data_IF_671970407638
#
_entry.id   IF_671970407638
#
_cell.length_a   1.000
_cell.length_b   1.000
_cell.length_c   1.000
_cell.angle_alpha   90.00
_cell.angle_beta   90.00
_cell.angle_gamma   90.00
#
_symmetry.space_group_name_H-M   'P 1'
#
loop_
_entity.id
_entity.type
_entity.pdbx_description
1 polymer ?
#
# COMPACT_ATOMS: atom_id res chain seq x y z
N UNK A 1 -27.68 20.38 19.98
CA UNK A 1 -27.42 20.84 18.10
C UNK A 1 -25.69 20.11 17.76
N UNK A 2 -25.75 19.44 16.71
CA UNK A 2 -24.44 19.22 16.24
C UNK A 2 -23.52 20.14 15.91
N UNK A 3 -22.24 20.03 16.23
CA UNK A 3 -21.36 20.99 16.20
C UNK A 3 -21.38 21.47 14.98
N UNK A 4 -20.43 22.50 14.08
CA UNK A 4 -20.72 22.30 12.52
C UNK A 4 -19.68 21.52 12.03
N UNK A 5 -18.40 21.02 13.07
CA UNK A 5 -17.53 20.30 12.61
C UNK A 5 -17.90 18.85 12.56
N UNK A 6 -18.86 18.27 13.10
CA UNK A 6 -19.69 17.17 13.43
C UNK A 6 -20.40 17.15 11.71
N UNK A 7 -21.31 18.04 11.31
CA UNK A 7 -22.21 18.23 10.10
C UNK A 7 -21.16 18.17 9.24
N UNK A 8 -19.95 18.72 8.99
CA UNK A 8 -18.80 18.76 8.01
C UNK A 8 -18.30 17.61 7.80
N UNK A 9 -18.03 16.63 9.08
CA UNK A 9 -17.45 15.17 8.87
C UNK A 9 -18.69 14.27 8.41
N UNK A 10 -20.02 14.23 8.56
CA UNK A 10 -20.92 13.39 8.04
C UNK A 10 -21.37 13.68 6.86
N UNK A 11 -20.94 15.13 6.17
CA UNK A 11 -21.14 15.21 5.03
C UNK A 11 -20.47 14.72 4.26
N UNK A 12 -18.53 14.59 4.60
CA UNK A 12 -17.45 14.34 4.08
C UNK A 12 -17.28 12.47 4.49
N UNK A 13 -17.48 12.06 5.18
CA UNK A 13 -17.89 10.47 5.39
C UNK A 13 -18.90 9.86 4.69
N UNK A 14 -20.25 10.50 4.30
CA UNK A 14 -21.66 10.10 3.81
C UNK A 14 -20.83 9.42 2.27
N UNK A 15 -22.07 8.51 2.28
CA UNK A 15 -21.19 7.11 0.54
C UNK A 15 -21.52 8.16 -0.32
N UNK A 16 -22.63 9.09 -0.78
CA UNK A 16 -22.62 9.37 -1.82
C UNK A 16 -21.61 11.13 -2.27
N UNK A 17 -20.64 11.24 -1.28
CA UNK A 17 -19.78 12.29 -0.73
C UNK A 17 -18.53 12.24 -1.87
N UNK A 18 -17.87 12.85 -2.60
CA UNK A 18 -16.94 12.38 -3.49
C UNK A 18 -15.42 13.43 -2.81
N UNK A 19 -15.92 14.30 -1.76
CA UNK A 19 -14.94 14.84 -0.89
C UNK A 19 -13.71 13.84 -0.70
N UNK A 20 -13.25 12.84 -0.21
CA UNK A 20 -12.57 11.82 -0.14
C UNK A 20 -12.16 11.56 -1.13
N UNK A 21 -12.29 12.00 -2.24
CA UNK A 21 -11.20 11.46 -3.80
C UNK A 21 -11.05 13.11 -4.31
N UNK A 22 -11.72 14.34 -4.03
CA UNK A 22 -11.39 15.43 -4.35
C UNK A 22 -10.41 15.76 -3.50
N UNK A 23 -10.22 16.37 -2.37
CA UNK A 23 -9.04 17.10 -1.91
C UNK A 23 -8.00 16.15 -1.73
N UNK A 24 -7.85 14.77 -1.83
CA UNK A 24 -6.69 14.22 -1.82
C UNK A 24 -6.29 14.64 -3.36
N UNK A 25 -7.02 14.17 -4.10
CA UNK A 25 -6.97 14.52 -5.39
C UNK A 25 -6.44 15.54 -5.92
N UNK A 26 -6.81 16.85 -5.23
CA UNK A 26 -6.24 18.14 -5.69
C UNK A 26 -4.87 18.23 -5.22
N UNK A 27 -4.56 17.66 -3.54
CA UNK A 27 -3.09 17.56 -3.29
C UNK A 27 -1.94 17.06 -3.96
N UNK A 28 -2.36 15.74 -4.31
CA UNK A 28 -1.65 14.99 -5.05
C UNK A 28 -1.60 15.56 -6.62
N UNK A 29 -2.44 16.18 -7.64
CA UNK A 29 -2.21 16.91 -8.83
C UNK A 29 -1.93 18.29 -8.67
N UNK A 30 -1.77 19.09 -7.42
CA UNK A 30 -1.13 20.02 -7.35
C UNK A 30 0.71 19.83 -7.06
N UNK A 31 1.11 18.52 -6.60
CA UNK A 31 1.97 17.82 -5.87
C UNK A 31 2.81 17.65 -7.66
N UNK A 32 1.80 16.69 -8.10
CA UNK A 32 2.67 16.47 -9.85
C UNK A 32 2.76 17.74 -10.68
N UNK A 33 2.11 18.68 -10.20
CA UNK A 33 2.40 20.38 -11.52
C UNK A 33 3.67 20.65 -11.05
N UNK A 34 3.55 20.63 -9.71
CA UNK A 34 4.80 20.91 -9.10
C UNK A 34 5.99 20.38 -9.48
N UNK A 35 6.44 19.41 -9.70
CA UNK A 35 7.08 18.55 -10.01
C UNK A 35 7.46 19.31 -11.69
N UNK A 36 6.20 19.15 -12.54
CA UNK A 36 6.41 19.41 -13.61
C UNK A 36 7.51 21.12 -13.85
N UNK A 37 7.47 22.16 -13.16
CA UNK A 37 7.98 23.15 -12.66
C UNK A 37 8.61 23.33 -13.75
N UNK A 38 9.86 24.49 -14.80
CA UNK A 38 10.97 24.55 -14.43
C UNK A 38 11.96 24.33 -13.69
N UNK A 39 12.70 23.52 -13.46
CA UNK A 39 13.75 23.74 -12.56
C UNK A 39 14.46 25.19 -12.63
N UNK A 40 14.29 25.43 -11.28
CA UNK A 40 15.34 26.64 -10.88
C UNK A 40 16.52 26.36 -10.68
N UNK A 41 17.65 27.14 -10.73
CA UNK A 41 19.03 26.89 -10.41
C UNK A 41 19.37 26.36 -9.12
N UNK A 42 18.88 26.15 -8.26
CA UNK A 42 18.50 24.85 -7.08
C UNK A 42 18.77 24.20 -6.96
N UNK A 43 17.14 23.74 -8.35
CA UNK A 43 16.55 22.51 -8.55
C UNK A 43 17.19 21.40 -9.54
N UNK A 44 17.89 22.08 -10.23
CA UNK A 44 18.76 21.19 -11.13
C UNK A 44 20.03 20.34 -10.67
N UNK A 45 20.42 20.82 -9.22
CA UNK A 45 21.24 19.72 -8.32
C UNK A 45 20.35 18.55 -7.68
N UNK A 46 18.71 18.87 -7.73
CA UNK A 46 18.07 17.89 -7.28
C UNK A 46 16.97 17.30 -7.92
N UNK A 47 17.61 16.10 -7.80
CA UNK A 47 16.81 14.84 -9.36
C UNK A 47 15.51 14.60 -8.50
N UNK A 48 15.89 14.57 -7.27
CA UNK A 48 14.60 13.73 -6.09
C UNK A 48 13.41 14.63 -6.09
N UNK A 49 13.06 15.53 -6.81
CA UNK A 49 11.80 16.38 -6.74
C UNK A 49 11.07 15.88 -8.16
N UNK A 50 11.45 14.66 -9.11
CA UNK A 50 10.60 14.01 -10.21
C UNK A 50 9.51 13.41 -9.10
N UNK A 51 8.30 13.16 -9.54
CA UNK A 51 6.94 12.79 -9.30
C UNK A 51 7.43 10.76 -8.56
N UNK A 52 8.00 10.55 -9.34
CA UNK A 52 8.45 9.21 -9.69
C UNK A 52 9.76 8.82 -8.36
N UNK A 53 10.65 10.12 -8.20
CA UNK A 53 11.63 10.04 -7.58
C UNK A 53 11.53 10.49 -5.74
N UNK A 54 10.49 11.10 -5.72
CA UNK A 54 9.85 12.15 -4.43
C UNK A 54 9.39 11.22 -3.34
N UNK A 55 10.38 9.99 -2.74
CA UNK A 55 10.23 9.14 -1.97
C UNK A 55 9.21 9.46 -0.61
N UNK A 56 9.90 10.61 -0.08
CA UNK A 56 8.54 11.15 0.93
C UNK A 56 7.33 11.82 0.67
N UNK A 57 6.84 11.67 -0.70
CA UNK A 57 5.82 11.80 -1.50
C UNK A 57 4.71 10.56 -0.85
N UNK A 58 5.59 9.44 -1.69
CA UNK A 58 5.15 8.08 -1.75
C UNK A 58 4.99 7.78 -0.47
N UNK A 59 5.92 7.89 0.27
CA UNK A 59 6.16 7.26 2.07
C UNK A 59 4.60 8.14 2.61
N UNK A 60 3.97 9.52 2.05
CA UNK A 60 3.35 10.08 2.96
C UNK A 60 1.79 9.27 2.44
N UNK A 61 1.97 8.92 1.34
CA UNK A 61 0.37 8.25 0.98
C UNK A 61 0.80 7.20 1.31
N UNK A 62 1.74 6.39 1.44
CA UNK A 62 1.58 4.75 2.16
C UNK A 62 1.24 4.78 3.50
N UNK A 63 1.74 5.35 4.15
CA UNK A 63 1.18 6.41 5.62
C UNK A 63 -0.13 6.46 5.70
N UNK A 64 -0.36 7.46 5.20
CA UNK A 64 -1.82 8.04 4.98
C UNK A 64 -3.07 6.61 4.47
N UNK A 65 -2.78 5.85 3.86
CA UNK A 65 -3.32 4.58 3.31
C UNK A 65 -3.51 3.54 4.59
N UNK A 66 -1.93 3.29 5.13
CA UNK A 66 -2.46 2.28 6.34
C UNK A 66 -2.96 3.53 7.59
N UNK A 67 -2.84 4.31 7.98
CA UNK A 67 -3.65 4.88 8.79
C UNK A 67 -4.58 4.87 8.84
N UNK A 68 -5.41 5.35 7.57
CA UNK A 68 -7.08 4.82 7.05
C UNK A 68 -7.25 3.74 6.97
N UNK A 69 -6.26 2.55 7.25
CA UNK A 69 -6.86 1.18 7.04
C UNK A 69 -6.74 0.86 8.51
N UNK A 70 -6.21 1.15 9.08
CA UNK A 70 -6.19 0.71 10.70
C UNK A 70 -7.32 1.35 11.55
N UNK A 71 -7.77 2.66 10.75
CA UNK A 71 -8.94 3.45 11.29
C UNK A 71 -9.85 2.72 11.21
N UNK A 72 -10.03 1.97 9.90
CA UNK A 72 -11.28 1.77 9.74
C UNK A 72 -11.26 0.29 9.90
N UNK A 73 -10.63 -0.15 10.29
CA UNK A 73 -10.26 -1.74 10.92
C UNK A 73 -10.87 -1.61 12.14
N UNK A 74 -10.45 -0.44 13.12
CA UNK A 74 -10.06 -0.31 14.46
C UNK A 74 -11.74 0.10 14.74
N UNK A 75 -12.18 0.91 13.99
CA UNK A 75 -13.56 1.63 14.28
C UNK A 75 -14.40 0.92 14.00
N UNK A 76 -14.26 -0.57 12.90
CA UNK A 76 -15.55 -0.89 12.39
C UNK A 76 -16.82 -0.31 11.64
N UNK A 77 -16.80 0.76 11.96
CA UNK A 77 -18.53 1.47 11.65
C UNK A 77 -18.25 2.34 10.78
N UNK A 78 -18.90 1.92 9.59
CA UNK A 78 -18.72 3.35 8.52
C UNK A 78 -19.56 4.55 8.78
N UNK A 79 -20.15 4.69 10.19
CA UNK A 79 -20.75 5.94 10.21
C UNK A 79 -19.86 7.04 10.99
N UNK A 80 -18.77 6.10 11.77
CA UNK A 80 -17.48 6.59 12.19
C UNK A 80 -16.57 7.35 10.78
N UNK A 81 -15.99 6.27 10.40
CA UNK A 81 -14.95 6.02 9.23
C UNK A 81 -15.32 5.48 8.20
N UNK A 82 -15.74 5.30 7.05
CA UNK A 82 -15.61 4.82 5.97
C UNK A 82 -14.77 4.41 5.20
N UNK A 83 -14.46 2.79 5.06
CA UNK A 83 -13.88 2.38 4.35
C UNK A 83 -13.29 3.08 2.94
N UNK A 84 -14.57 3.84 2.54
CA UNK A 84 -14.33 4.27 1.09
C UNK A 84 -13.44 5.39 0.78
N UNK A 85 -13.06 5.70 2.47
CA UNK A 85 -12.02 6.89 2.58
C UNK A 85 -10.69 6.90 2.22
N UNK A 86 -10.18 5.40 2.96
CA UNK A 86 -9.46 4.57 2.50
C UNK A 86 -8.58 4.53 1.02
N UNK A 87 -10.34 3.82 0.62
CA UNK A 87 -9.82 3.78 -1.18
C UNK A 87 -9.67 4.72 -2.19
N UNK A 88 -10.43 5.68 -1.81
CA UNK A 88 -10.50 7.12 -2.43
C UNK A 88 -9.33 7.86 -2.59
N UNK A 89 -8.70 8.13 -1.12
CA UNK A 89 -7.71 8.75 -1.13
C UNK A 89 -6.69 7.75 -2.06
N UNK A 90 -6.40 6.61 -1.60
CA UNK A 90 -5.41 5.88 -2.79
C UNK A 90 -5.54 5.98 -4.02
N UNK A 91 -7.31 5.89 -4.73
CA UNK A 91 -7.49 5.84 -5.89
C UNK A 91 -7.14 7.39 -6.61
N UNK A 92 -6.97 8.76 -6.09
CA UNK A 92 -6.53 10.18 -6.23
C UNK A 92 -4.91 9.79 -6.63
N UNK A 93 -4.41 9.44 -5.80
CA UNK A 93 -3.11 9.05 -5.94
C UNK A 93 -2.74 8.34 -7.02
N UNK A 94 -3.24 7.43 -7.25
CA UNK A 94 -2.80 6.19 -8.33
C UNK A 94 -3.62 6.69 -9.82
N UNK A 95 -4.57 7.84 -10.02
CA UNK A 95 -4.55 8.75 -10.86
C UNK A 95 -3.62 9.50 -11.12
N UNK A 96 -2.93 10.11 -10.79
CA UNK A 96 -1.82 10.70 -10.99
C UNK A 96 -0.50 10.42 -11.38
N UNK A 97 -0.59 9.11 -10.50
CA UNK A 97 0.73 8.45 -10.93
C UNK A 97 0.15 7.63 -12.28
N UNK A 98 -0.73 6.87 -12.68
CA UNK A 98 -1.04 6.66 -14.27
C UNK A 98 -0.83 7.57 -15.13
N UNK A 99 -1.23 9.22 -14.67
CA UNK A 99 -1.09 9.97 -15.99
C UNK A 99 1.07 10.38 -16.14
N UNK A 100 1.61 10.60 -14.83
CA UNK A 100 3.30 10.61 -14.69
C UNK A 100 3.75 9.14 -15.88
N UNK A 101 3.47 7.90 -15.04
CA UNK A 101 3.90 6.76 -15.66
C UNK A 101 3.56 6.56 -17.23
N UNK A 102 2.26 6.79 -17.87
CA UNK A 102 2.03 7.01 -18.87
C UNK A 102 2.84 8.09 -19.86
N UNK A 103 3.41 9.19 -19.44
CA UNK A 103 4.06 10.51 -19.70
C UNK A 103 5.52 9.92 -19.75
N UNK A 104 6.03 8.72 -18.67
CA UNK A 104 7.33 8.38 -19.17
C UNK A 104 7.38 6.94 -19.94
N UNK A 105 5.99 6.82 -20.96
CA UNK A 105 5.83 5.10 -21.01
C UNK A 105 6.40 4.17 -21.08
N UNK A 106 6.29 4.34 -19.36
CA UNK A 106 7.23 3.03 -18.36
C UNK A 106 6.07 2.28 -18.46
N UNK A 107 5.55 1.08 -19.23
CA UNK A 107 5.33 -0.13 -19.63
C UNK A 107 4.46 -0.69 -18.11
N UNK A 108 5.37 -1.53 -17.22
CA UNK A 108 5.31 -1.60 -16.05
C UNK A 108 4.55 -1.19 -14.91
N UNK A 109 4.66 -0.01 -14.88
CA UNK A 109 4.05 0.76 -14.09
C UNK A 109 3.10 1.51 -14.36
N UNK A 110 2.70 1.76 -15.56
CA UNK A 110 1.45 2.03 -16.04
C UNK A 110 0.26 0.70 -16.07
N UNK A 111 0.65 -0.56 -16.05
CA UNK A 111 0.35 -2.19 -15.85
C UNK A 111 0.27 -2.12 -14.21
N UNK A 112 0.75 -1.44 -13.58
CA UNK A 112 0.58 -1.56 -12.12
C UNK A 112 -0.57 -0.68 -11.22
N UNK A 113 -0.21 0.77 -11.96
CA UNK A 113 -1.33 1.57 -11.94
C UNK A 113 -2.72 1.66 -12.44
N UNK A 114 -2.80 1.22 -13.53
CA UNK A 114 -3.92 0.02 -13.43
C UNK A 114 -4.73 -0.93 -13.03
N UNK A 115 -3.80 -1.69 -12.91
CA UNK A 115 -4.19 -2.61 -11.83
C UNK A 115 -4.57 -2.24 -10.57
N UNK A 116 -3.90 -1.32 -9.64
CA UNK A 116 -4.16 -0.83 -8.44
C UNK A 116 -5.78 -0.27 -8.57
N UNK A 117 -5.92 0.40 -9.37
CA UNK A 117 -6.98 1.08 -9.59
C UNK A 117 -8.39 0.04 -10.04
N UNK A 118 -8.37 -0.49 -10.70
CA UNK A 118 -9.41 -1.60 -11.30
C UNK A 118 -9.55 -2.37 -9.63
N UNK A 119 -8.76 -2.84 -8.87
CA UNK A 119 -8.58 -3.49 -7.61
C UNK A 119 -9.42 -2.63 -6.92
N UNK A 120 -9.15 -1.47 -6.42
CA UNK A 120 -9.60 -0.56 -5.27
C UNK A 120 -11.28 -0.20 -5.93
N UNK A 121 -11.59 -0.13 -7.10
CA UNK A 121 -12.85 0.11 -7.81
C UNK A 121 -13.45 -1.42 -7.83
N UNK A 122 -12.91 -2.57 -7.50
CA UNK A 122 -13.99 -3.73 -7.63
C UNK A 122 -13.98 -4.59 -5.90
N UNK A 123 -12.88 -3.65 -4.87
CA UNK A 123 -13.33 -3.45 -3.27
C UNK A 123 -14.59 -2.83 -3.40
N UNK A 124 -14.47 -1.22 -4.00
CA UNK A 124 -15.54 -0.90 -3.45
C UNK A 124 -16.67 -1.17 -4.05
N UNK A 125 -16.88 -1.77 -5.45
CA UNK A 125 -18.15 -2.28 -5.82
C UNK A 125 -18.76 -3.49 -5.75
N UNK A 126 -18.11 -4.32 -4.35
CA UNK A 126 -18.40 -5.62 -4.37
C UNK A 126 -18.97 -5.64 -3.04
N UNK A 127 -20.17 -5.44 -2.70
CA UNK A 127 -20.37 -5.40 -0.99
C UNK A 127 -20.00 -6.81 -0.13
N UNK A 128 -19.90 -7.53 -0.70
CA UNK A 128 -18.79 -8.54 0.17
C UNK A 128 -17.33 -8.10 0.97
N UNK A 129 -17.15 -7.26 -0.15
CA UNK A 129 -15.25 -7.03 0.13
C UNK A 129 -15.34 -5.54 0.61
N UNK A 130 -16.78 -4.66 0.71
CA UNK A 130 -16.96 -3.33 1.98
C UNK A 130 -17.42 -4.36 2.70
N UNK A 131 -17.98 -5.21 3.13
CA UNK A 131 -18.32 -5.80 4.77
C UNK A 131 -17.51 -6.19 5.12
N UNK A 132 -16.43 -7.20 4.53
CA UNK A 132 -15.27 -7.43 5.16
C UNK A 132 -13.65 -6.46 5.24
N UNK A 133 -13.85 -5.31 4.86
CA UNK A 133 -13.12 -4.31 4.79
C UNK A 133 -11.87 -4.48 3.83
N UNK A 134 -11.92 -5.08 2.72
CA UNK A 134 -10.97 -6.37 2.61
C UNK A 134 -10.18 -4.83 1.93
N UNK A 135 -10.26 -4.06 1.50
CA UNK A 135 -9.61 -3.02 1.23
C UNK A 135 -8.30 -2.50 1.59
N UNK A 136 -9.14 -2.29 3.37
CA UNK A 136 -8.29 -2.16 4.41
C UNK A 136 -7.54 -3.26 4.64
N UNK A 137 -7.88 -4.29 4.74
CA UNK A 137 -6.72 -5.32 4.93
C UNK A 137 -5.81 -5.26 3.85
N UNK A 138 -6.09 -5.11 2.78
CA UNK A 138 -4.94 -4.97 1.54
C UNK A 138 -3.90 -4.09 1.46
N UNK A 139 -4.29 -3.03 1.76
CA UNK A 139 -3.44 -1.75 2.63
C UNK A 139 -2.82 -2.22 3.48
N UNK A 140 -2.77 -2.71 4.17
CA UNK A 140 -2.27 -3.33 5.75
C UNK A 140 -1.26 -4.69 5.03
N UNK A 141 -1.37 -4.82 3.78
CA UNK A 141 -0.37 -5.83 3.56
C UNK A 141 0.97 -4.73 2.77
N UNK A 142 0.81 -3.80 2.60
CA UNK A 142 1.13 -2.68 1.78
C UNK A 142 2.70 -2.29 2.85
N UNK A 143 2.52 -2.58 4.18
CA UNK A 143 3.11 -2.13 5.85
C UNK A 143 4.70 -2.81 5.50
N UNK A 144 4.66 -3.78 4.55
CA UNK A 144 6.20 -4.24 4.67
C UNK A 144 6.79 -3.31 3.49
N UNK A 145 6.33 -2.71 2.90
CA UNK A 145 6.50 -2.13 1.80
C UNK A 145 7.83 -1.10 1.96
N UNK A 146 7.65 -0.10 2.93
CA UNK A 146 8.64 0.98 4.02
C UNK A 146 9.49 0.11 4.37
N UNK A 147 9.54 -0.83 5.39
CA UNK A 147 10.83 -1.77 5.69
C UNK A 147 11.83 -2.03 4.64
N UNK A 148 11.09 -2.52 3.36
CA UNK A 148 11.90 -3.12 2.00
C UNK A 148 12.91 -1.77 1.54
N UNK A 149 12.49 -0.62 1.14
CA UNK A 149 12.96 0.45 0.64
C UNK A 149 14.12 1.00 2.20
N UNK A 150 13.84 0.93 3.32
CA UNK A 150 14.46 1.08 4.41
C UNK A 150 15.76 0.41 4.09
N UNK A 151 15.61 -1.35 4.16
CA UNK A 151 16.77 -2.07 4.04
C UNK A 151 17.36 -2.23 3.28
N UNK A 152 17.04 -1.74 1.81
CA UNK A 152 17.43 -1.70 0.54
C UNK A 152 18.51 0.01 0.29
N UNK A 153 18.28 0.58 0.91
CA UNK A 153 19.05 2.01 1.26
C UNK A 153 19.85 1.73 2.03
N UNK A 154 19.71 1.40 3.65
CA UNK A 154 20.66 1.32 4.47
C UNK A 154 21.80 0.51 4.28
N UNK A 155 21.18 -0.97 3.27
CA UNK A 155 21.83 -2.47 3.68
C UNK A 155 22.56 -2.81 4.51
N UNK A 156 21.42 -2.39 5.90
CA UNK A 156 21.68 -2.93 7.32
C UNK A 156 21.02 -4.34 7.65
N UNK A 157 21.98 -5.63 8.26
CA UNK A 157 21.09 -6.85 8.03
C UNK A 157 20.06 -6.82 8.68
N UNK A 158 20.31 -5.91 10.20
CA UNK A 158 18.94 -5.81 10.96
C UNK A 158 17.86 -5.20 10.15
N UNK A 159 17.94 -4.30 9.52
CA UNK A 159 16.51 -3.74 8.63
C UNK A 159 16.01 -5.20 7.78
N UNK A 160 16.74 -5.24 7.25
CA UNK A 160 16.38 -6.44 6.27
C UNK A 160 15.71 -7.78 7.28
N UNK A 161 16.00 -7.82 8.54
CA UNK A 161 15.38 -9.30 9.63
C UNK A 161 14.43 -8.33 9.78
N UNK A 162 14.03 -6.81 10.27
CA UNK A 162 12.58 -6.31 10.42
C UNK A 162 12.05 -6.59 9.65
N UNK A 163 12.30 -6.36 8.33
CA UNK A 163 11.33 -6.26 6.84
C UNK A 163 11.04 -7.81 6.71
N UNK A 164 11.94 -8.84 6.66
CA UNK A 164 11.17 -10.20 6.95
C UNK A 164 10.18 -10.27 7.43
N UNK A 165 10.11 -9.87 9.11
CA UNK A 165 9.47 -10.30 10.23
C UNK A 165 7.82 -9.91 9.64
N UNK A 166 7.92 -8.28 9.50
CA UNK A 166 6.59 -7.26 8.60
C UNK A 166 6.24 -8.26 7.83
N UNK A 167 7.00 -8.77 6.71
CA UNK A 167 6.53 -9.18 5.81
C UNK A 167 5.77 -10.79 6.12
N UNK A 168 6.36 -11.57 6.91
CA UNK A 168 5.56 -12.39 7.53
C UNK A 168 4.49 -12.05 7.88
N UNK A 169 4.38 -11.64 9.05
CA UNK A 169 3.05 -10.91 9.79
C UNK A 169 2.23 -10.19 8.74
N UNK A 170 2.49 -9.69 8.11
CA UNK A 170 1.40 -9.25 6.79
C UNK A 170 1.17 -9.88 5.59
N UNK A 171 2.16 -10.44 5.01
CA UNK A 171 1.85 -11.48 3.35
C UNK A 171 1.37 -13.01 3.87
N UNK A 172 2.12 -13.56 5.06
CA UNK A 172 2.46 -14.54 4.72
C UNK A 172 1.10 -15.36 6.10
N UNK A 173 1.21 -14.86 6.90
CA UNK A 173 -0.20 -14.77 8.07
C UNK A 173 -1.43 -14.64 7.63
N UNK A 174 -1.23 -13.23 7.48
CA UNK A 174 -2.81 -12.41 7.00
C UNK A 174 -3.20 -13.22 5.72
N UNK A 175 -2.78 -13.50 4.69
CA UNK A 175 -3.29 -13.16 3.68
C UNK A 175 -4.12 -14.86 3.67
N UNK A 176 -4.15 -16.00 4.27
CA UNK A 176 -4.42 -17.13 4.73
C UNK A 176 -5.66 -16.66 5.12
N UNK A 177 -5.65 -15.99 6.36
CA UNK A 177 -6.58 -15.41 7.22
C UNK A 177 -8.35 -14.85 6.06
N UNK A 178 -7.45 -13.50 5.36
CA UNK A 178 -8.55 -13.39 4.50
C UNK A 178 -9.22 -14.44 3.58
N UNK A 179 -8.56 -15.62 3.01
CA UNK A 179 -9.01 -16.36 2.35
C UNK A 179 -9.89 -17.04 3.44
N UNK A 180 -9.88 -17.80 4.48
CA UNK A 180 -10.86 -17.90 5.62
C UNK A 180 -11.81 -17.33 5.53
N UNK A 181 -11.74 -16.14 5.76
CA UNK A 181 -12.76 -15.47 6.24
C UNK A 181 -13.93 -14.96 4.78
N UNK A 182 -13.16 -14.77 3.86
CA UNK A 182 -13.84 -15.08 1.96
C UNK A 182 -14.51 -16.14 2.22
N UNK A 183 -14.33 -17.91 2.28
CA UNK A 183 -14.84 -18.80 2.84
C UNK A 183 -15.82 -18.95 3.46
N UNK A 184 -15.59 -18.13 4.75
CA UNK A 184 -16.77 -18.46 5.95
C UNK A 184 -18.04 -17.68 5.25
N UNK A 185 -17.59 -16.47 4.37
CA UNK A 185 -19.13 -15.88 3.95
C UNK A 185 -19.17 -16.80 2.39
N UNK A 186 -19.46 -17.84 2.25
CA UNK A 186 -20.21 -18.53 1.58
C UNK A 186 -19.31 -19.12 -0.01
N UNK A 187 -17.83 -18.51 -0.26
CA UNK A 187 -17.14 -17.99 -1.38
C UNK A 187 -16.65 -19.93 -1.33
N UNK A 188 -17.18 -20.26 -2.49
CA UNK A 188 -16.78 -21.12 -3.56
C UNK A 188 -15.32 -21.29 -4.06
N UNK A 189 -14.28 -22.09 -3.57
CA UNK A 189 -12.70 -22.44 -3.96
C UNK A 189 -12.29 -21.82 -5.53
N UNK A 190 -13.44 -22.18 -6.38
CA UNK A 190 -13.40 -21.67 -7.71
C UNK A 190 -13.72 -20.41 -8.04
N UNK A 191 -14.07 -20.03 -6.78
CA UNK A 191 -14.47 -17.88 -7.11
C UNK A 191 -12.99 -17.54 -7.62
N UNK A 192 -13.63 -16.59 -8.68
CA UNK A 192 -12.33 -15.79 -9.36
C UNK A 192 -11.74 -15.00 -8.59
N UNK A 193 -12.19 -14.25 -7.00
CA UNK A 193 -11.62 -13.34 -6.34
C UNK A 193 -10.75 -14.31 -5.16
N UNK A 194 -11.29 -15.46 -4.86
CA UNK A 194 -10.14 -16.23 -4.19
C UNK A 194 -9.60 -17.15 -4.98
N UNK A 195 -9.82 -17.17 -5.90
CA UNK A 195 -8.50 -17.24 -7.80
C UNK A 195 -7.31 -16.17 -7.30
N UNK A 196 -7.77 -14.92 -7.55
CA UNK A 196 -7.01 -14.24 -7.26
C UNK A 196 -6.50 -14.18 -6.08
N UNK A 197 -6.62 -14.17 -4.82
CA UNK A 197 -6.13 -14.05 -3.74
C UNK A 197 -5.25 -15.28 -3.58
N UNK A 198 -5.31 -16.40 -3.68
CA UNK A 198 -5.04 -17.53 -3.91
C UNK A 198 -3.11 -17.27 -4.73
N UNK A 199 -3.93 -16.49 -5.58
CA UNK A 199 -2.37 -16.33 -6.83
C UNK A 199 -1.74 -15.38 -6.36
N UNK A 200 -2.12 -14.39 -5.47
CA UNK A 200 -1.49 -13.61 -4.90
C UNK A 200 -0.66 -14.20 -3.91
N UNK A 201 -1.22 -14.94 -2.97
CA UNK A 201 -0.81 -15.81 -1.85
C UNK A 201 0.91 -16.50 -2.37
N UNK A 202 0.54 -17.24 -3.45
CA UNK A 202 1.58 -18.03 -4.10
C UNK A 202 2.74 -17.08 -4.64
N UNK A 203 2.46 -15.73 -4.92
CA UNK A 203 3.48 -14.88 -5.52
C UNK A 203 4.37 -14.67 -4.00
N UNK A 204 3.63 -14.31 -3.03
CA UNK A 204 4.08 -13.61 -1.65
C UNK A 204 5.00 -14.90 -0.93
N UNK A 205 4.79 -15.82 -1.46
CA UNK A 205 5.18 -17.33 -1.01
C UNK A 205 6.60 -17.65 -1.81
N UNK A 206 6.47 -16.87 -2.83
CA UNK A 206 7.77 -17.24 -3.92
C UNK A 206 9.13 -16.35 -3.40
N UNK A 207 8.38 -15.27 -3.18
CA UNK A 207 9.11 -13.72 -2.42
C UNK A 207 9.40 -14.36 -1.03
N UNK A 208 8.57 -14.85 -0.14
CA UNK A 208 9.13 -15.66 0.85
C UNK A 208 10.43 -16.57 1.08
N UNK A 209 10.38 -17.42 0.15
CA UNK A 209 11.09 -18.34 -0.17
C UNK A 209 12.51 -17.44 -0.69
N UNK A 210 12.56 -16.40 -0.93
CA UNK A 210 13.50 -15.74 -1.54
C UNK A 210 14.32 -14.64 -0.08
N UNK A 211 13.19 -14.33 0.66
CA UNK A 211 14.13 -14.04 1.96
C UNK A 211 14.28 -14.85 2.92
N UNK A 212 13.63 -15.61 2.88
CA UNK A 212 14.30 -16.81 4.06
C UNK A 212 15.98 -17.71 3.13
N UNK A 213 16.32 -17.40 2.02
CA UNK A 213 17.37 -18.35 1.28
C UNK A 213 18.47 -17.42 1.65
N UNK A 214 18.25 -15.97 1.63
CA UNK A 214 19.21 -14.70 1.97
C UNK A 214 19.65 -14.28 3.46
N UNK A 215 18.46 -15.04 4.20
CA UNK A 215 18.60 -14.71 5.79
C UNK A 215 19.68 -15.78 6.18
N UNK A 216 19.54 -16.90 5.57
CA UNK A 216 20.04 -18.52 5.89
C UNK A 216 21.44 -18.18 5.23
N UNK A 217 21.60 -17.87 3.99
CA UNK A 217 22.93 -17.06 3.52
C UNK A 217 23.98 -16.42 4.15
N UNK A 218 23.35 -15.23 4.69
CA UNK A 218 23.77 -14.28 5.52
C UNK A 218 24.34 -14.47 7.02
N UNK A 219 22.84 -15.11 7.56
CA UNK A 219 23.20 -15.91 8.56
C UNK A 219 24.56 -16.82 9.12
N UNK A 220 24.29 -17.69 8.04
CA UNK A 220 25.53 -18.87 8.17
C UNK A 220 26.96 -17.93 7.79
N UNK A 221 27.12 -16.81 7.04
CA UNK A 221 28.29 -16.36 7.15
C UNK A 221 28.77 -15.36 7.94
N UNK A 222 28.02 -15.18 8.76
CA UNK A 222 27.99 -13.90 10.13
C UNK A 222 28.73 -15.10 11.03
N UNK A 223 28.27 -16.41 11.12
CA UNK A 223 28.84 -17.26 12.19
C UNK A 223 30.38 -17.51 11.55
N UNK A 224 30.70 -17.55 10.63
CA UNK A 224 31.93 -18.24 10.21
C UNK A 224 32.78 -16.78 10.22
N UNK A 225 32.35 -15.57 9.83
CA UNK A 225 33.08 -14.74 10.02
C UNK A 225 33.80 -14.59 11.73
N UNK A 226 32.71 -14.51 12.50
CA UNK A 226 32.97 -14.85 14.00
C UNK A 226 33.77 -15.84 14.49
N UNK A 227 33.50 -17.04 13.76
CA UNK A 227 34.89 -17.78 14.31
C UNK A 227 36.15 -17.68 13.89
N UNK A 228 36.28 -17.16 12.94
CA UNK A 228 37.69 -16.89 12.29
C UNK A 228 38.44 -15.65 13.18
N UNK A 229 37.52 -14.94 13.76
CA UNK A 229 38.47 -13.57 14.70
C UNK A 229 38.87 -13.72 16.25
N UNK A 230 38.26 -14.89 16.24
CA UNK A 230 38.34 -15.84 18.05
C UNK A 230 39.74 -16.32 18.08
N UNK A 231 40.28 -16.85 16.81
CA UNK A 231 41.62 -17.47 16.04
C UNK A 231 42.75 -16.50 16.30
#
# INVERSE_FOLDING_TARGET
MASNAALLWQDVNSEESWKPLIYPFIFWASSYLYCQLPPTRRRRQDKTLEWHEWHALHNLHNAGAILLALGSLLLHDDTILNERFGILFSLSYFLVDLVDTTTRLDGPYILHAVMVLVLATFNYTTPLHRQLRMNSKAALLETSTPFLYHAKQTRNPIHFCLFAIVFTLCRIIWLPIMMLQLRDHDLPWNDIRLIIVMAFYALNLFWYAKILRIIITEGINLIQARKTKTQ
#
